data_IF_460712764896
#
_entry.id   IF_460712764896
#
_cell.length_a   1.000
_cell.length_b   1.000
_cell.length_c   1.000
_cell.angle_alpha   90.00
_cell.angle_beta   90.00
_cell.angle_gamma   90.00
#
_symmetry.space_group_name_H-M   'P 1'
#
loop_
_entity.id
_entity.type
_entity.pdbx_description
1 polymer ?
#
# COMPACT_ATOMS: atom_id res chain seq x y z
N UNK A 1 -12.49 -67.90 39.05
CA UNK A 1 -12.00 -68.93 40.38
C UNK A 1 -12.30 -68.17 41.64
N UNK A 2 -13.66 -69.16 42.29
CA UNK A 2 -14.34 -68.75 43.53
C UNK A 2 -13.43 -69.31 44.42
N UNK A 3 -12.73 -68.21 45.27
CA UNK A 3 -12.01 -69.04 46.44
C UNK A 3 -13.58 -68.53 47.77
N UNK A 4 -13.47 -69.41 48.30
CA UNK A 4 -14.52 -69.84 49.66
C UNK A 4 -13.42 -69.67 50.73
N UNK A 5 -13.46 -68.44 51.23
CA UNK A 5 -12.96 -68.54 52.86
C UNK A 5 -13.06 -69.92 53.40
N UNK A 6 -12.27 -70.56 54.45
CA UNK A 6 -12.94 -71.47 55.61
C UNK A 6 -13.82 -71.03 56.67
N UNK A 7 -14.09 -69.79 56.92
CA UNK A 7 -14.66 -69.18 57.56
C UNK A 7 -16.56 -68.48 56.86
N UNK A 8 -16.32 -68.68 55.52
CA UNK A 8 -17.43 -68.32 54.61
C UNK A 8 -18.02 -70.08 54.71
N UNK A 9 -17.81 -71.23 54.95
CA UNK A 9 -18.46 -72.63 55.14
C UNK A 9 -18.94 -72.77 56.38
N UNK A 10 -19.54 -71.95 57.39
CA UNK A 10 -20.16 -72.14 58.72
C UNK A 10 -21.43 -73.54 58.26
N UNK A 11 -21.52 -74.66 58.31
CA UNK A 11 -22.18 -75.29 58.18
C UNK A 11 -22.19 -76.76 57.62
N UNK A 12 -20.70 -76.80 56.51
CA UNK A 12 -20.25 -77.82 56.14
C UNK A 12 -19.86 -78.54 56.81
N UNK A 13 -19.88 -79.63 56.56
CA UNK A 13 -18.87 -81.00 57.33
C UNK A 13 -18.06 -81.05 56.70
N UNK A 14 -16.69 -80.88 57.47
CA UNK A 14 -15.25 -81.10 56.96
C UNK A 14 -14.60 -82.10 56.79
N UNK A 15 -15.39 -83.57 56.84
CA UNK A 15 -14.60 -84.52 56.79
C UNK A 15 -14.27 -85.23 55.42
N UNK A 16 -14.72 -84.36 54.39
CA UNK A 16 -14.08 -84.76 53.10
C UNK A 16 -13.88 -83.62 52.41
N UNK A 17 -12.76 -82.96 52.42
CA UNK A 17 -11.67 -82.19 51.56
C UNK A 17 -11.46 -83.36 50.09
N UNK A 18 -11.96 -82.87 49.00
CA UNK A 18 -11.26 -83.84 47.87
C UNK A 18 -9.44 -83.57 47.79
N UNK A 19 -8.69 -84.73 47.59
CA UNK A 19 -7.49 -84.46 47.49
C UNK A 19 -7.35 -83.94 46.27
N UNK A 20 -7.89 -83.96 45.10
CA UNK A 20 -7.68 -83.21 43.50
C UNK A 20 -8.20 -81.46 44.09
N UNK A 21 -7.95 -80.95 45.25
CA UNK A 21 -8.25 -79.56 45.40
C UNK A 21 -7.18 -79.23 45.88
N UNK A 22 -6.78 -77.76 45.57
CA UNK A 22 -5.72 -77.33 45.71
C UNK A 22 -5.95 -75.81 46.73
N UNK A 23 -5.43 -76.46 48.31
CA UNK A 23 -5.42 -75.61 49.34
C UNK A 23 -4.35 -75.31 49.30
N UNK A 24 -4.48 -73.26 49.46
CA UNK A 24 -3.51 -72.16 49.72
C UNK A 24 -3.27 -72.05 51.21
N UNK A 25 -2.46 -72.10 52.06
CA UNK A 25 -1.83 -71.07 53.13
C UNK A 25 -2.44 -69.86 52.96
N UNK A 26 -2.73 -69.45 54.58
CA UNK A 26 -3.15 -67.90 54.83
C UNK A 26 -2.33 -66.93 53.95
N UNK A 27 -0.74 -67.35 54.36
CA UNK A 27 -0.23 -66.21 54.39
C UNK A 27 0.26 -66.21 52.42
N UNK A 28 -0.47 -67.18 51.56
CA UNK A 28 0.33 -67.23 50.59
C UNK A 28 -1.18 -66.43 49.79
N UNK A 29 -2.04 -66.22 50.23
CA UNK A 29 -3.24 -65.78 50.23
C UNK A 29 -3.12 -64.40 50.45
N UNK A 30 -3.29 -64.16 51.42
CA UNK A 30 -2.43 -62.48 52.16
C UNK A 30 -1.35 -62.02 50.88
N UNK A 31 -0.23 -62.51 50.44
CA UNK A 31 0.53 -62.12 49.76
C UNK A 31 -0.33 -62.10 48.25
N UNK A 32 -0.83 -63.17 47.83
CA UNK A 32 -1.81 -63.00 46.75
C UNK A 32 -2.76 -61.83 46.46
N UNK A 33 -3.45 -61.40 47.57
CA UNK A 33 -4.64 -60.53 48.14
C UNK A 33 -3.94 -58.87 47.41
N UNK A 34 -2.55 -58.95 48.29
CA UNK A 34 -2.02 -57.61 48.36
C UNK A 34 -1.46 -57.74 46.90
N UNK A 35 -0.95 -58.04 46.55
CA UNK A 35 -0.12 -57.69 44.81
C UNK A 35 -1.62 -57.63 43.99
N UNK A 36 -2.73 -58.61 44.22
CA UNK A 36 -3.93 -57.77 43.09
C UNK A 36 -4.28 -56.70 43.41
N UNK A 37 -4.19 -55.76 44.60
CA UNK A 37 -4.62 -55.08 45.11
C UNK A 37 -3.43 -53.98 44.74
N UNK A 38 -2.21 -54.07 44.63
CA UNK A 38 -1.18 -52.77 44.23
C UNK A 38 -1.47 -53.26 42.68
N UNK A 39 -1.91 -54.36 42.14
CA UNK A 39 -1.99 -54.36 40.48
C UNK A 39 -3.43 -53.24 40.08
N UNK A 40 -4.06 -53.43 40.76
CA UNK A 40 -5.71 -52.82 40.91
C UNK A 40 -5.27 -51.39 40.61
N UNK A 41 -4.61 -51.08 41.90
CA UNK A 41 -4.19 -49.50 42.25
C UNK A 41 -3.48 -49.08 41.19
N UNK A 42 -2.10 -50.13 40.55
CA UNK A 42 -0.79 -49.22 39.11
C UNK A 42 -2.25 -49.57 37.68
N UNK A 43 -3.03 -50.16 37.42
CA UNK A 43 -3.68 -50.39 36.63
C UNK A 43 -4.50 -48.80 36.65
N UNK A 44 -5.42 -48.62 38.03
CA UNK A 44 -5.93 -47.51 38.09
C UNK A 44 -5.70 -46.13 37.82
N UNK A 45 -4.19 -46.10 38.40
CA UNK A 45 -3.26 -44.97 38.01
C UNK A 45 -2.78 -44.78 36.68
N UNK A 46 -2.73 -45.69 35.90
CA UNK A 46 -2.39 -45.48 35.04
C UNK A 46 -3.24 -45.35 33.68
N UNK A 47 -4.52 -45.75 33.71
CA UNK A 47 -5.82 -45.31 33.04
C UNK A 47 -6.20 -43.14 33.52
N UNK A 48 -5.65 -43.15 34.55
CA UNK A 48 -6.32 -42.04 35.01
C UNK A 48 -4.61 -41.00 34.21
N UNK A 49 -3.54 -41.25 34.44
CA UNK A 49 -2.41 -40.56 34.16
C UNK A 49 -2.52 -40.82 32.31
N UNK A 50 -3.26 -41.89 31.83
CA UNK A 50 -4.03 -41.58 30.05
C UNK A 50 -4.65 -40.61 30.08
N UNK A 51 -5.45 -40.27 30.98
CA UNK A 51 -6.54 -39.76 30.76
C UNK A 51 -6.79 -38.26 30.86
N UNK A 52 -5.64 -37.98 31.95
CA UNK A 52 -4.88 -36.56 32.34
C UNK A 52 -4.40 -36.14 30.57
N UNK A 53 -3.28 -37.02 30.56
CA UNK A 53 -2.46 -36.97 29.09
C UNK A 53 -3.34 -36.73 28.28
N UNK A 54 -4.18 -37.40 27.78
CA UNK A 54 -5.38 -37.18 26.19
C UNK A 54 -5.88 -36.20 26.80
N UNK A 55 -6.63 -35.25 27.95
CA UNK A 55 -7.08 -33.77 28.11
C UNK A 55 -6.10 -32.73 28.15
N UNK A 56 -4.88 -32.93 28.59
CA UNK A 56 -3.64 -32.01 28.79
C UNK A 56 -3.59 -31.42 26.91
N UNK A 57 -3.43 -32.79 26.15
CA UNK A 57 -2.78 -32.81 24.92
C UNK A 57 -3.57 -32.23 24.13
N UNK A 58 -5.38 -32.35 23.97
CA UNK A 58 -6.40 -31.63 23.32
C UNK A 58 -6.38 -30.70 23.64
N UNK A 59 -6.35 -29.95 25.18
CA UNK A 59 -6.52 -28.33 25.21
C UNK A 59 -5.52 -27.89 25.20
N UNK A 60 -4.55 -28.24 25.04
CA UNK A 60 -2.99 -27.56 24.40
C UNK A 60 -3.14 -27.49 23.10
N UNK A 61 -3.48 -28.51 22.46
CA UNK A 61 -3.92 -28.68 20.69
C UNK A 61 -4.80 -27.26 20.34
N UNK A 62 -5.49 -27.80 21.05
CA UNK A 62 -7.11 -26.53 21.03
C UNK A 62 -6.32 -24.90 20.50
N UNK A 63 -5.65 -25.06 22.14
CA UNK A 63 -4.97 -23.50 22.10
C UNK A 63 -3.85 -23.13 21.58
N UNK A 64 -3.10 -23.82 20.90
CA UNK A 64 -2.09 -23.80 19.81
C UNK A 64 -2.71 -23.49 18.81
N UNK A 65 -3.59 -24.01 18.44
CA UNK A 65 -4.34 -23.38 17.33
C UNK A 65 -5.42 -22.76 16.83
N UNK A 66 -5.67 -21.80 17.97
CA UNK A 66 -6.40 -20.92 18.20
C UNK A 66 -5.30 -19.58 18.03
N UNK A 67 -4.04 -19.93 19.12
CA UNK A 67 -3.15 -18.50 18.76
C UNK A 67 -2.54 -18.86 17.73
N UNK A 68 -2.02 -20.12 17.12
CA UNK A 68 -1.78 -19.87 15.46
C UNK A 68 -2.47 -19.18 14.73
N UNK A 69 -3.78 -19.41 14.80
CA UNK A 69 -4.70 -18.87 13.88
C UNK A 69 -4.81 -17.18 13.85
N UNK A 70 -4.87 -16.44 15.58
CA UNK A 70 -4.76 -15.38 15.55
C UNK A 70 -3.66 -14.82 14.89
N UNK A 71 -2.52 -15.19 15.31
CA UNK A 71 -0.88 -14.90 14.45
C UNK A 71 -1.20 -14.60 13.32
N UNK A 72 -1.52 -15.86 12.66
CA UNK A 72 -1.50 -15.63 11.25
C UNK A 72 -2.60 -14.82 10.19
N UNK A 73 -3.67 -14.32 11.04
CA UNK A 73 -4.90 -13.38 10.72
C UNK A 73 -3.74 -11.89 10.75
N UNK A 74 -3.04 -11.67 11.75
CA UNK A 74 -2.06 -10.43 11.83
C UNK A 74 -0.77 -10.59 10.99
N UNK A 75 -0.39 -11.29 10.59
CA UNK A 75 0.08 -11.07 9.58
C UNK A 75 -0.25 -11.24 8.40
N UNK A 76 -1.21 -11.82 8.31
CA UNK A 76 -1.78 -11.94 6.83
C UNK A 76 -2.43 -10.05 6.58
N UNK A 77 -2.93 -9.71 7.62
CA UNK A 77 -3.07 -8.40 7.74
C UNK A 77 -2.11 -7.66 7.72
N UNK A 78 -0.99 -7.75 8.33
CA UNK A 78 0.21 -6.80 8.00
C UNK A 78 0.60 -6.96 6.18
N UNK A 79 0.38 -7.87 5.94
CA UNK A 79 1.31 -8.51 4.61
C UNK A 79 0.26 -7.69 3.36
N UNK A 80 -1.00 -7.77 3.90
CA UNK A 80 -1.88 -7.00 3.47
C UNK A 80 -1.75 -5.32 3.11
N UNK A 81 -1.46 -4.53 4.51
CA UNK A 81 -0.74 -3.16 4.47
C UNK A 81 0.09 -2.88 3.54
N UNK A 82 1.59 -3.80 3.73
CA UNK A 82 2.41 -3.57 3.28
C UNK A 82 2.18 -3.70 1.58
N UNK A 83 1.49 -4.92 1.25
CA UNK A 83 1.39 -4.57 -0.52
C UNK A 83 0.70 -3.84 -0.70
N UNK A 84 -0.68 -2.79 -0.03
CA UNK A 84 -0.95 -1.52 -0.24
C UNK A 84 -0.39 -0.41 -0.39
N UNK A 85 0.28 -0.32 0.68
CA UNK A 85 1.24 0.84 0.50
C UNK A 85 2.54 0.67 -0.77
N UNK A 86 2.69 -0.21 -0.79
CA UNK A 86 3.82 -0.62 -2.30
C UNK A 86 3.24 -0.19 -3.43
N UNK A 87 2.01 -0.33 -3.35
CA UNK A 87 1.15 -0.47 -4.38
C UNK A 87 1.16 1.19 -4.56
N UNK A 88 0.18 2.36 -3.82
CA UNK A 88 0.31 3.27 -3.54
C UNK A 88 1.40 4.00 -4.06
N UNK A 89 2.76 3.62 -3.14
CA UNK A 89 3.96 4.11 -3.67
C UNK A 89 4.63 3.98 -5.18
N UNK A 90 4.54 2.74 -5.76
CA UNK A 90 4.57 2.39 -6.84
C UNK A 90 4.02 3.04 -8.59
N UNK A 91 2.31 3.50 -8.03
CA UNK A 91 1.44 4.25 -8.96
C UNK A 91 1.79 5.52 -8.72
N UNK A 92 2.08 5.99 -7.63
CA UNK A 92 2.30 7.82 -7.09
C UNK A 92 4.07 8.07 -8.11
N UNK A 93 5.01 6.65 -8.42
CA UNK A 93 5.94 6.50 -9.30
C UNK A 93 5.98 6.62 -10.44
N UNK A 94 5.47 5.94 -10.69
CA UNK A 94 4.79 5.99 -12.44
C UNK A 94 4.02 7.30 -12.81
N UNK A 95 2.86 8.15 -12.18
CA UNK A 95 2.85 9.35 -11.82
C UNK A 95 3.59 10.34 -12.63
N UNK A 96 4.21 10.42 -11.71
CA UNK A 96 5.49 11.08 -11.94
C UNK A 96 6.73 11.22 -13.56
N UNK A 97 6.74 10.01 -13.13
CA UNK A 97 7.62 9.51 -14.65
C UNK A 97 7.01 9.82 -15.98
N UNK A 98 6.02 9.49 -15.91
CA UNK A 98 5.13 10.39 -17.08
C UNK A 98 5.03 11.21 -17.29
N UNK A 99 4.58 12.06 -15.95
CA UNK A 99 4.45 13.80 -16.25
C UNK A 99 5.90 13.91 -16.64
N UNK A 100 7.36 13.64 -16.43
CA UNK A 100 8.60 13.82 -16.69
C UNK A 100 8.53 13.68 -18.60
N UNK A 101 8.32 12.56 -18.63
CA UNK A 101 8.13 11.66 -20.34
C UNK A 101 7.51 12.75 -21.25
N UNK A 102 6.01 13.25 -20.37
CA UNK A 102 5.53 14.26 -21.50
C UNK A 102 6.29 15.60 -21.43
N UNK A 103 6.69 15.82 -20.52
CA UNK A 103 7.05 16.89 -20.42
C UNK A 103 8.55 17.18 -21.25
N UNK A 104 9.08 16.13 -21.53
CA UNK A 104 10.80 16.27 -22.10
C UNK A 104 10.01 16.01 -24.06
N UNK A 105 9.13 15.32 -24.20
CA UNK A 105 8.63 15.33 -25.54
C UNK A 105 8.31 16.57 -26.02
N UNK A 106 7.12 17.33 -25.26
CA UNK A 106 6.95 18.55 -25.68
C UNK A 106 8.12 19.34 -25.38
N UNK A 107 8.82 19.62 -24.65
CA UNK A 107 9.95 20.56 -24.89
C UNK A 107 10.83 19.94 -26.33
N UNK A 108 10.71 18.60 -26.83
CA UNK A 108 11.52 18.03 -27.18
C UNK A 108 10.90 18.82 -29.35
N UNK A 109 9.60 18.69 -28.64
CA UNK A 109 8.83 19.24 -29.99
C UNK A 109 8.75 20.36 -30.53
N UNK A 110 9.20 21.38 -29.21
CA UNK A 110 9.22 22.65 -29.02
C UNK A 110 10.51 23.22 -29.73
N UNK A 111 11.91 22.61 -29.35
CA UNK A 111 13.22 22.86 -30.07
C UNK A 111 13.01 22.51 -31.28
N UNK A 112 12.40 22.34 -32.32
CA UNK A 112 12.53 21.91 -33.36
C UNK A 112 12.05 23.62 -33.78
N UNK A 113 11.21 24.18 -33.70
CA UNK A 113 10.57 25.44 -34.24
C UNK A 113 11.96 26.47 -34.13
N UNK A 114 11.94 27.23 -34.89
CA UNK A 114 12.52 28.30 -34.89
C UNK A 114 12.58 29.53 -33.58
N UNK A 115 13.98 30.41 -33.22
CA UNK A 115 13.07 31.30 -32.38
C UNK A 115 12.63 32.25 -32.94
N UNK A 116 12.47 32.90 -33.89
CA UNK A 116 11.08 33.04 -34.70
C UNK A 116 9.71 32.83 -34.57
N UNK A 117 9.53 31.77 -34.79
CA UNK A 117 8.00 30.66 -34.33
C UNK A 117 7.66 31.31 -32.79
N UNK A 118 8.36 30.56 -32.01
CA UNK A 118 8.82 30.48 -30.78
C UNK A 118 7.86 32.20 -29.87
N UNK A 119 8.50 33.11 -30.36
CA UNK A 119 8.33 34.04 -30.25
C UNK A 119 7.20 34.51 -30.78
N UNK A 120 6.82 34.66 -31.39
CA UNK A 120 5.28 34.20 -32.15
C UNK A 120 4.44 33.79 -31.25
N UNK A 121 4.93 32.64 -31.19
CA UNK A 121 3.89 31.97 -30.27
C UNK A 121 3.92 32.29 -28.97
N UNK A 122 4.61 32.94 -28.30
CA UNK A 122 4.49 33.58 -27.08
C UNK A 122 3.81 34.90 -27.08
N UNK A 123 4.00 35.69 -27.97
CA UNK A 123 3.16 37.08 -28.38
C UNK A 123 1.62 36.66 -28.58
N UNK A 124 1.23 35.89 -29.18
CA UNK A 124 0.05 35.36 -29.51
C UNK A 124 -0.76 34.89 -28.29
N UNK A 125 -0.30 34.32 -27.61
CA UNK A 125 -0.39 33.79 -26.09
C UNK A 125 -0.56 34.63 -25.24
N UNK A 126 0.27 35.84 -25.17
CA UNK A 126 0.33 36.61 -24.28
C UNK A 126 -1.25 37.93 -24.75
N UNK A 127 -1.26 38.31 -25.80
CA UNK A 127 -2.11 38.96 -26.45
C UNK A 127 -3.57 38.61 -26.45
N UNK A 128 -3.40 37.21 -26.29
CA UNK A 128 -4.71 36.57 -26.39
C UNK A 128 -5.22 36.42 -24.53
N UNK A 129 -4.43 36.80 -23.65
CA UNK A 129 -4.82 37.01 -22.52
C UNK A 129 -5.35 38.21 -22.14
N UNK A 130 -4.71 39.29 -22.92
CA UNK A 130 -4.84 40.52 -22.82
C UNK A 130 -6.20 41.20 -23.92
N UNK A 131 -6.81 40.42 -24.65
CA UNK A 131 -7.45 40.47 -25.79
C UNK A 131 -8.52 41.90 -25.91
N UNK A 132 -9.06 42.46 -24.44
CA UNK A 132 -10.20 43.06 -24.63
C UNK A 132 -9.21 45.13 -24.15
N UNK A 133 -7.86 44.45 -24.08
CA UNK A 133 -7.02 45.96 -23.64
C UNK A 133 -6.92 46.80 -25.10
N UNK A 134 -7.30 47.87 -24.73
CA UNK A 134 -7.41 49.14 -26.08
C UNK A 134 -5.89 49.86 -26.59
N UNK A 135 -5.12 49.23 -25.04
CA UNK A 135 -3.55 49.87 -25.35
C UNK A 135 -2.37 48.71 -24.23
N UNK A 136 -1.59 47.96 -25.51
CA UNK A 136 -0.97 47.54 -24.91
C UNK A 136 0.39 47.72 -25.43
N UNK A 137 1.74 47.56 -24.26
CA UNK A 137 2.59 47.61 -24.65
C UNK A 137 3.64 46.05 -24.21
N UNK A 138 4.31 45.97 -25.94
CA UNK A 138 5.02 44.47 -25.91
C UNK A 138 6.40 44.87 -25.81
N UNK A 139 6.98 44.72 -25.04
CA UNK A 139 8.77 44.46 -24.41
C UNK A 139 9.02 43.12 -24.79
N UNK A 140 9.92 42.54 -25.58
CA UNK A 140 10.92 42.04 -26.39
C UNK A 140 12.32 41.90 -26.18
N UNK A 141 12.88 41.04 -26.26
CA UNK A 141 14.51 41.35 -27.05
C UNK A 141 14.57 41.77 -27.96
N UNK A 142 16.46 42.76 -28.13
CA UNK A 142 16.10 43.70 -29.23
C UNK A 142 16.12 42.48 -30.62
N UNK A 143 16.69 41.50 -30.07
CA UNK A 143 17.11 40.54 -32.05
C UNK A 143 15.60 40.05 -32.21
N UNK A 144 14.18 40.34 -31.68
CA UNK A 144 13.11 40.11 -31.79
C UNK A 144 12.17 41.16 -32.64
N UNK A 145 12.45 42.05 -31.57
CA UNK A 145 11.66 42.97 -31.87
C UNK A 145 10.99 44.00 -33.93
N UNK A 146 12.65 43.92 -34.30
CA UNK A 146 11.81 44.49 -35.79
C UNK A 146 11.07 42.92 -36.34
N UNK A 147 11.12 41.95 -36.16
CA UNK A 147 10.14 40.94 -36.56
C UNK A 147 9.25 41.04 -36.29
N UNK A 148 8.73 41.21 -35.15
CA UNK A 148 7.51 41.26 -34.93
C UNK A 148 6.39 42.47 -34.89
N UNK A 149 7.57 43.84 -35.18
CA UNK A 149 6.68 45.06 -35.51
C UNK A 149 5.93 44.70 -37.22
N UNK A 150 7.13 44.11 -37.90
CA UNK A 150 6.74 43.81 -39.29
C UNK A 150 5.53 42.94 -39.74
N UNK A 151 4.86 42.74 -38.28
CA UNK A 151 3.92 41.45 -38.47
C UNK A 151 2.55 42.38 -37.83
N UNK A 152 2.75 43.67 -36.85
CA UNK A 152 1.92 43.78 -35.94
C UNK A 152 0.22 44.52 -36.12
N UNK A 153 0.72 44.85 -37.61
CA UNK A 153 -0.91 44.34 -38.04
C UNK A 153 -1.41 43.80 -38.30
N UNK A 154 -0.91 42.15 -38.45
CA UNK A 154 -1.10 40.68 -38.65
C UNK A 154 -2.06 40.39 -37.20
N UNK A 155 -1.05 40.97 -36.34
CA UNK A 155 -1.43 40.56 -35.11
C UNK A 155 -3.16 41.36 -34.42
N UNK A 156 -2.71 42.32 -34.80
CA UNK A 156 -4.23 43.77 -34.54
C UNK A 156 -4.99 42.93 -35.22
N UNK A 157 -5.08 42.37 -36.64
CA UNK A 157 -6.07 41.86 -36.98
C UNK A 157 -6.75 40.61 -36.30
N UNK A 158 -6.05 39.88 -36.16
CA UNK A 158 -6.27 38.54 -34.89
C UNK A 158 -6.95 38.92 -33.77
N UNK A 159 -6.57 39.82 -33.02
CA UNK A 159 -7.32 40.55 -32.24
C UNK A 159 -8.16 42.15 -31.95
N UNK A 160 -8.88 42.03 -32.48
CA UNK A 160 -9.91 43.09 -32.63
C UNK A 160 -10.19 44.25 -31.42
N UNK A 161 -10.17 43.45 -29.93
CA UNK A 161 -10.38 44.02 -29.14
C UNK A 161 -8.80 45.16 -28.60
N UNK A 162 -8.02 44.97 -29.37
CA UNK A 162 -6.54 45.91 -29.04
C UNK A 162 -6.72 46.81 -29.86
N UNK A 163 -6.49 47.68 -29.15
CA UNK A 163 -6.79 49.26 -30.20
C UNK A 163 -5.28 49.51 -31.15
N UNK A 164 -4.23 49.90 -29.64
CA UNK A 164 -3.01 49.76 -30.21
C UNK A 164 -1.89 48.79 -29.50
N UNK A 165 -0.79 48.76 -30.40
CA UNK A 165 0.23 47.87 -29.76
C UNK A 165 1.42 48.52 -30.03
N UNK A 166 2.11 48.80 -28.94
CA UNK A 166 3.36 49.45 -29.33
C UNK A 166 4.51 48.57 -28.66
N UNK A 167 5.67 48.21 -29.56
CA UNK A 167 6.59 47.10 -29.85
C UNK A 167 7.85 47.86 -29.42
N UNK A 168 8.39 47.17 -27.92
CA UNK A 168 9.29 48.31 -27.31
C UNK A 168 10.47 46.94 -27.10
N UNK A 169 11.71 47.16 -27.29
CA UNK A 169 12.98 46.27 -27.63
C UNK A 169 13.14 46.70 -25.74
N UNK A 170 13.76 45.68 -25.17
CA UNK A 170 13.92 45.42 -23.77
C UNK A 170 14.99 44.79 -23.68
N UNK A 171 16.76 45.29 -23.80
CA UNK A 171 17.91 44.52 -23.55
C UNK A 171 17.98 43.42 -22.57
N UNK A 172 16.88 43.45 -21.61
CA UNK A 172 16.96 42.61 -20.04
C UNK A 172 16.30 41.40 -20.82
N UNK A 173 15.32 41.14 -21.44
CA UNK A 173 14.85 40.02 -22.17
C UNK A 173 15.87 39.17 -23.10
N UNK A 174 15.66 37.70 -22.60
CA UNK A 174 16.31 37.10 -24.17
C UNK A 174 15.30 36.26 -24.63
N UNK A 175 15.67 35.79 -25.87
CA UNK A 175 14.32 34.58 -26.28
C UNK A 175 13.93 34.43 -26.79
N UNK A 176 12.58 34.16 -26.49
CA UNK A 176 11.18 33.91 -26.23
C UNK A 176 10.35 35.00 -25.33
N UNK A 177 11.52 35.09 -24.45
CA UNK A 177 10.76 36.10 -23.53
C UNK A 177 9.97 37.60 -23.69
N UNK A 178 8.78 37.48 -23.34
CA UNK A 178 7.81 38.61 -23.87
C UNK A 178 7.22 39.54 -22.37
N UNK A 179 6.83 40.75 -22.37
CA UNK A 179 6.20 41.43 -21.33
C UNK A 179 5.61 42.20 -22.03
N UNK A 180 3.80 41.87 -21.26
CA UNK A 180 2.91 42.84 -22.24
C UNK A 180 2.57 43.69 -20.84
N UNK A 181 1.98 44.79 -21.37
CA UNK A 181 1.86 45.71 -20.63
C UNK A 181 0.59 46.46 -20.92
N UNK A 182 -0.34 46.89 -19.63
CA UNK A 182 -1.67 47.69 -20.39
C UNK A 182 -1.64 48.37 -18.99
N UNK A 183 -2.81 49.48 -18.57
CA UNK A 183 -3.35 50.03 -18.07
C UNK A 183 -3.60 49.17 -16.51
N UNK A 184 -4.03 48.10 -16.95
CA UNK A 184 -4.57 47.51 -15.73
C UNK A 184 -3.65 46.38 -15.14
N UNK A 185 -2.22 45.98 -15.73
CA UNK A 185 -1.61 45.36 -15.20
C UNK A 185 -0.40 44.82 -16.39
N UNK A 186 0.11 43.79 -15.59
CA UNK A 186 1.61 43.39 -16.93
C UNK A 186 1.15 41.44 -16.59
N UNK A 187 1.47 41.12 -17.62
CA UNK A 187 1.64 40.05 -17.82
C UNK A 187 3.41 39.59 -18.48
N UNK A 188 3.80 38.72 -17.69
CA UNK A 188 4.79 38.22 -18.65
C UNK A 188 4.78 37.01 -19.39
N UNK A 189 5.35 36.00 -20.07
CA UNK A 189 5.13 35.43 -21.33
C UNK A 189 6.39 34.79 -21.86
N UNK A 190 6.86 33.10 -21.95
CA UNK A 190 7.30 32.83 -22.31
C UNK A 190 7.04 31.32 -22.77
N UNK A 191 7.97 30.52 -23.33
CA UNK A 191 7.89 28.60 -23.70
C UNK A 191 7.87 28.63 -22.07
N UNK A 192 9.08 28.94 -21.50
CA UNK A 192 9.29 27.91 -20.08
C UNK A 192 8.05 28.13 -19.60
N UNK A 193 7.25 29.44 -18.76
CA UNK A 193 6.79 30.16 -18.40
C UNK A 193 5.17 29.13 -18.13
N UNK A 194 4.92 29.15 -20.02
CA UNK A 194 3.99 28.02 -20.13
C UNK A 194 4.40 26.26 -19.96
N UNK A 195 5.55 26.05 -20.15
CA UNK A 195 5.82 24.53 -19.52
C UNK A 195 5.76 24.47 -18.23
N UNK A 196 5.91 25.36 -17.61
CA UNK A 196 5.98 25.49 -15.75
C UNK A 196 4.75 25.28 -15.41
N UNK A 197 3.75 25.74 -15.76
CA UNK A 197 2.37 26.45 -15.82
C UNK A 197 1.49 24.54 -16.45
N UNK A 198 2.21 24.05 -17.31
CA UNK A 198 1.26 22.54 -18.03
C UNK A 198 2.06 21.34 -17.00
N UNK A 199 3.38 21.56 -16.80
CA UNK A 199 3.70 20.48 -16.03
C UNK A 199 3.29 20.69 -14.17
N UNK A 200 2.68 21.88 -13.87
CA UNK A 200 2.44 22.44 -12.24
C UNK A 200 0.93 21.53 -12.95
N UNK A 201 -0.01 21.94 -14.19
CA UNK A 201 -1.41 21.50 -13.94
C UNK A 201 -1.62 19.95 -14.25
N UNK A 202 -0.43 19.11 -15.39
CA UNK A 202 -0.31 17.67 -14.84
C UNK A 202 -0.15 16.99 -13.44
N UNK A 203 0.72 17.64 -12.38
CA UNK A 203 1.14 17.50 -11.29
C UNK A 203 -0.38 17.43 -10.38
N UNK A 204 -1.11 18.69 -10.34
CA UNK A 204 -2.34 18.71 -9.94
C UNK A 204 -3.41 17.67 -10.06
N UNK A 205 -3.47 17.44 -11.15
CA UNK A 205 -4.19 16.14 -11.75
C UNK A 205 -4.09 14.73 -11.46
N UNK A 206 -2.74 14.64 -11.25
CA UNK A 206 -2.36 13.58 -10.91
C UNK A 206 -2.53 13.30 -9.20
N UNK A 207 -1.88 13.87 -8.79
CA UNK A 207 -2.08 14.42 -7.29
C UNK A 207 -2.75 14.11 -6.72
N UNK A 208 -4.56 15.05 -7.43
CA UNK A 208 -5.43 15.12 -6.62
C UNK A 208 -6.53 14.07 -6.64
N UNK A 209 -6.02 13.04 -7.34
CA UNK A 209 -6.75 11.39 -7.09
C UNK A 209 -6.91 10.32 -6.06
N UNK A 210 -5.98 11.25 -5.09
CA UNK A 210 -5.71 9.95 -3.60
C UNK A 210 -7.00 10.90 -2.63
#
# INVERSE_FOLDING_TARGET
>A
MKFVRLQDLEGRQWDHIDPAQVVLKAKDVAVWTDAQALLERARSDAERIRLEATQAFESEKSRGYEEGLQEARLEQTERMIENATRMVEFFASVEQRMVGLVMDAVRRIIADYSDAERVMAVVRSGLHVMRNQKQLTLRLAPEHAPQVSARAAELLQSFPGIGMLDIVPDSRLKGDAAILESEIGVVEASIDMQMQALEHGFQKMLGSRQ
#
